data_IF_631479048652
#
_entry.id   IF_631479048652
#
_cell.length_a   1.000
_cell.length_b   1.000
_cell.length_c   1.000
_cell.angle_alpha   90.00
_cell.angle_beta   90.00
_cell.angle_gamma   90.00
#
_symmetry.space_group_name_H-M   'P 1'
#
loop_
_entity.id
_entity.type
_entity.pdbx_description
1 polymer ?
#
# COMPACT_ATOMS: atom_id res chain seq x y z
N UNK A 1 18.98 11.69 -24.03
CA UNK A 1 17.63 12.76 -24.68
C UNK A 1 17.53 12.13 -25.93
N UNK A 2 16.35 12.10 -26.42
CA UNK A 2 16.27 11.35 -27.49
C UNK A 2 16.56 10.09 -27.63
N UNK A 3 15.16 8.87 -27.45
CA UNK A 3 13.99 8.62 -28.57
C UNK A 3 13.03 7.91 -27.24
N UNK A 4 11.83 8.77 -27.53
CA UNK A 4 10.42 7.96 -26.67
C UNK A 4 9.09 8.91 -27.04
N UNK A 5 9.08 9.75 -27.53
CA UNK A 5 7.93 10.67 -27.68
C UNK A 5 6.66 10.19 -28.94
N UNK A 6 7.54 8.53 -29.45
CA UNK A 6 6.69 8.12 -30.62
C UNK A 6 5.60 6.91 -30.05
N UNK A 7 5.83 6.32 -28.93
CA UNK A 7 4.86 5.46 -27.97
C UNK A 7 3.80 5.95 -27.75
N UNK A 8 3.81 7.07 -27.27
CA UNK A 8 2.17 7.23 -26.44
C UNK A 8 0.98 8.02 -27.36
N UNK A 9 1.72 8.77 -28.47
CA UNK A 9 0.40 8.80 -29.35
C UNK A 9 -0.85 8.07 -29.71
N UNK A 10 -0.04 6.24 -29.63
CA UNK A 10 -1.27 5.52 -30.24
C UNK A 10 -2.29 5.03 -29.09
N UNK A 11 -2.19 4.88 -28.15
CA UNK A 11 -2.71 4.04 -26.92
C UNK A 11 -3.76 5.27 -26.77
N UNK A 12 -3.83 6.64 -26.80
CA UNK A 12 -5.15 7.52 -26.11
C UNK A 12 -6.15 7.26 -27.26
N UNK A 13 -6.06 7.09 -28.73
CA UNK A 13 -7.31 7.45 -29.46
C UNK A 13 -8.41 6.25 -29.46
N UNK A 14 -8.68 5.60 -28.85
CA UNK A 14 -9.97 4.38 -29.14
C UNK A 14 -10.31 4.32 -27.72
N UNK A 15 -11.12 4.77 -27.45
CA UNK A 15 -12.53 4.64 -26.62
C UNK A 15 -13.70 4.95 -26.81
N UNK A 16 -14.37 4.25 -27.57
CA UNK A 16 -16.15 4.84 -27.41
C UNK A 16 -16.58 3.52 -26.64
N UNK A 17 -17.86 4.92 -26.08
CA UNK A 17 -18.53 3.62 -25.15
C UNK A 17 -19.67 2.68 -26.08
N UNK A 18 -19.63 1.58 -26.18
CA UNK A 18 -20.55 0.63 -26.51
C UNK A 18 -21.25 0.37 -25.56
N UNK A 19 -22.46 0.74 -24.81
CA UNK A 19 -23.86 0.52 -24.42
C UNK A 19 -24.52 -0.81 -24.82
N UNK A 20 -24.30 -1.55 -24.74
CA UNK A 20 -25.14 -3.31 -25.44
C UNK A 20 -25.24 -4.34 -23.88
N UNK A 21 -26.21 -4.38 -23.73
CA UNK A 21 -26.82 -5.49 -22.85
C UNK A 21 -26.07 -6.73 -23.12
N UNK A 22 -25.28 -7.00 -22.37
CA UNK A 22 -24.71 -8.45 -22.32
C UNK A 22 -24.55 -9.57 -21.32
N UNK A 23 -25.76 -10.54 -21.73
CA UNK A 23 -25.49 -11.95 -21.08
C UNK A 23 -24.17 -12.36 -21.16
N UNK A 24 -23.97 -12.67 -19.71
CA UNK A 24 -22.75 -13.86 -19.47
C UNK A 24 -21.69 -14.50 -20.22
N UNK A 25 -20.81 -13.37 -21.11
CA UNK A 25 -19.97 -13.89 -21.67
C UNK A 25 -18.98 -13.48 -20.85
N UNK A 26 -18.03 -14.89 -20.55
CA UNK A 26 -16.38 -15.06 -20.19
C UNK A 26 -16.15 -13.55 -19.67
N UNK A 27 -16.42 -13.06 -18.57
CA UNK A 27 -15.57 -11.80 -17.85
C UNK A 27 -14.21 -11.81 -18.20
N UNK A 28 -13.53 -11.77 -19.20
CA UNK A 28 -11.61 -11.22 -18.97
C UNK A 28 -11.60 -10.84 -18.50
N UNK A 29 -10.04 -10.37 -17.64
CA UNK A 29 -9.65 -9.06 -16.81
C UNK A 29 -9.61 -8.30 -17.47
N UNK A 30 -8.69 -8.19 -19.19
CA UNK A 30 -8.58 -7.29 -20.43
C UNK A 30 -9.73 -6.56 -20.73
N UNK A 31 -11.23 -6.69 -20.35
CA UNK A 31 -12.47 -5.96 -20.62
C UNK A 31 -12.69 -5.01 -19.66
N UNK A 32 -11.80 -5.17 -18.89
CA UNK A 32 -12.63 -4.00 -17.51
C UNK A 32 -11.44 -3.79 -16.87
N UNK A 33 -10.01 -4.05 -16.57
CA UNK A 33 -9.17 -3.48 -16.17
C UNK A 33 -8.62 -2.45 -17.39
N UNK A 34 -8.34 -1.03 -16.98
CA UNK A 34 -7.87 -0.10 -18.21
C UNK A 34 -6.50 -0.14 -18.72
N UNK A 35 -5.52 -0.50 -17.71
CA UNK A 35 -4.08 -0.74 -17.21
C UNK A 35 -4.17 -2.43 -17.84
N UNK A 36 -4.93 -3.07 -17.64
CA UNK A 36 -4.33 -4.38 -18.20
C UNK A 36 -2.68 -4.92 -18.92
N UNK A 37 -3.05 -3.73 -20.10
CA UNK A 37 -1.68 -3.73 -20.73
C UNK A 37 -0.06 -3.47 -20.52
N UNK A 38 -0.39 -2.48 -19.72
CA UNK A 38 0.94 -1.85 -18.95
C UNK A 38 1.52 -3.16 -17.86
N UNK A 39 0.24 -3.52 -16.92
CA UNK A 39 0.34 -5.05 -15.96
C UNK A 39 1.58 -5.90 -17.04
N UNK A 40 0.61 -6.16 -18.04
CA UNK A 40 1.79 -7.05 -19.22
C UNK A 40 2.93 -6.95 -19.30
N UNK A 41 3.31 -5.82 -19.94
CA UNK A 41 4.71 -5.34 -19.93
C UNK A 41 5.71 -5.53 -18.51
N UNK A 42 4.80 -5.58 -17.40
CA UNK A 42 5.79 -5.24 -16.20
C UNK A 42 6.18 -6.76 -15.67
N UNK A 43 5.11 -7.82 -16.03
CA UNK A 43 5.71 -8.92 -15.55
C UNK A 43 7.10 -9.37 -16.56
N UNK A 44 7.18 -8.99 -17.54
CA UNK A 44 7.99 -9.97 -18.27
C UNK A 44 9.81 -8.97 -17.92
N UNK A 45 9.49 -8.21 -17.18
CA UNK A 45 10.97 -7.67 -16.09
C UNK A 45 11.10 -7.91 -14.58
N UNK A 46 10.47 -9.28 -13.92
CA UNK A 46 10.31 -9.48 -12.83
C UNK A 46 9.83 -11.08 -12.31
N UNK A 47 10.76 -11.40 -13.05
CA UNK A 47 10.47 -13.39 -13.15
C UNK A 47 11.79 -14.06 -12.72
N UNK A 48 12.32 -14.32 -11.19
CA UNK A 48 12.31 -15.88 -10.67
C UNK A 48 11.93 -15.70 -9.12
N UNK A 49 11.06 -16.86 -9.21
CA UNK A 49 10.78 -17.39 -8.47
C UNK A 49 10.44 -19.37 -8.65
N UNK A 50 12.09 -19.93 -8.41
CA UNK A 50 12.10 -21.33 -8.81
C UNK A 50 11.69 -21.83 -7.63
N UNK A 51 10.24 -22.80 -8.00
CA UNK A 51 9.83 -24.01 -7.39
C UNK A 51 9.80 -23.91 -5.54
N UNK A 52 9.50 -22.73 -4.82
CA UNK A 52 9.08 -22.86 -3.50
C UNK A 52 7.93 -23.25 -3.62
N UNK A 53 7.08 -23.65 -2.53
CA UNK A 53 5.79 -24.20 -1.44
C UNK A 53 5.40 -22.80 -1.52
N UNK A 54 4.29 -22.80 -2.55
CA UNK A 54 2.90 -21.70 -2.15
C UNK A 54 2.23 -21.82 -1.17
N UNK A 55 2.05 -21.14 -0.29
CA UNK A 55 1.47 -21.11 1.22
C UNK A 55 -0.23 -20.84 0.64
N UNK A 56 -1.26 -21.75 1.33
CA UNK A 56 -2.48 -20.73 1.18
C UNK A 56 -2.50 -19.59 1.34
N UNK A 57 -3.37 -18.74 0.48
CA UNK A 57 -3.65 -17.45 0.10
C UNK A 57 -4.19 -16.64 1.54
N UNK A 58 -3.55 -15.83 2.21
CA UNK A 58 -4.30 -14.54 3.29
C UNK A 58 -4.21 -13.64 2.93
N UNK A 59 -5.97 -13.46 3.06
CA UNK A 59 -6.42 -12.25 2.14
C UNK A 59 -6.43 -10.98 3.29
N UNK A 60 -5.50 -9.70 2.84
CA UNK A 60 -5.73 -8.31 3.64
C UNK A 60 -7.12 -7.50 3.08
N UNK A 61 -7.24 -6.88 2.09
CA UNK A 61 -8.71 -6.63 1.82
C UNK A 61 -9.31 -6.36 0.10
N UNK A 62 -10.23 -6.16 0.03
CA UNK A 62 -10.67 -6.00 -1.12
C UNK A 62 -11.20 -4.64 -1.56
N UNK A 63 -10.84 -3.49 -2.77
CA UNK A 63 -11.28 -2.10 -3.21
C UNK A 63 -11.86 -2.39 -4.38
N UNK A 64 -13.06 -1.60 -4.40
CA UNK A 64 -13.62 -1.36 -5.35
C UNK A 64 -13.70 -0.04 -6.30
N UNK A 65 -13.52 -0.10 -7.70
CA UNK A 65 -13.37 1.09 -8.55
C UNK A 65 -14.70 0.90 -9.69
N UNK A 66 -14.07 2.08 -10.34
CA UNK A 66 -15.20 1.93 -11.18
C UNK A 66 -15.84 0.71 -12.13
N UNK A 67 -14.80 -0.16 -12.14
CA UNK A 67 -15.06 -1.12 -13.67
C UNK A 67 -14.36 -2.22 -13.26
N UNK A 68 -13.08 -2.30 -11.97
CA UNK A 68 -12.72 -3.48 -11.79
C UNK A 68 -12.91 -3.55 -10.20
N UNK A 69 -12.30 -4.58 -9.48
CA UNK A 69 -11.75 -4.69 -8.09
C UNK A 69 -10.47 -5.48 -8.02
N UNK A 70 -9.53 -4.76 -7.23
CA UNK A 70 -8.77 -4.76 -6.38
C UNK A 70 -8.52 -5.62 -5.01
N UNK A 71 -8.59 -7.21 -5.63
CA UNK A 71 -8.13 -7.79 -3.79
C UNK A 71 -6.42 -8.04 -3.63
N UNK A 72 -6.23 -7.79 -2.37
CA UNK A 72 -4.74 -7.75 -1.91
C UNK A 72 -4.27 -8.88 -0.87
N UNK A 73 -3.53 -9.70 -0.65
CA UNK A 73 -3.21 -10.39 0.40
C UNK A 73 -1.60 -10.26 0.55
N UNK A 74 -1.04 -11.29 2.12
CA UNK A 74 0.14 -10.77 2.56
C UNK A 74 0.86 -12.50 2.15
N UNK A 75 0.53 -13.35 1.94
CA UNK A 75 1.30 -14.56 1.14
C UNK A 75 2.55 -14.06 0.33
N UNK A 76 3.66 -14.61 -0.08
CA UNK A 76 4.44 -14.06 -1.31
C UNK A 76 3.94 -15.73 -1.89
N UNK A 77 5.01 -15.45 -3.19
CA UNK A 77 5.60 -16.27 -4.30
C UNK A 77 3.93 -16.54 -5.13
N UNK A 78 3.16 -15.96 -5.19
CA UNK A 78 1.74 -15.78 -6.20
C UNK A 78 1.74 -15.44 -7.57
N UNK A 79 3.30 -14.72 -7.43
CA UNK A 79 3.44 -13.95 -8.94
C UNK A 79 3.13 -14.44 -9.79
N UNK A 80 2.40 -14.32 -10.68
CA UNK A 80 1.82 -14.43 -12.49
C UNK A 80 0.87 -15.93 -12.25
N UNK A 81 0.80 -16.21 -10.61
CA UNK A 81 0.22 -17.59 -10.58
C UNK A 81 -1.20 -17.15 -10.58
N UNK A 82 -2.18 -18.25 -11.42
CA UNK A 82 -3.36 -18.39 -11.68
C UNK A 82 -4.33 -18.20 -10.58
N UNK A 83 -5.52 -17.72 -10.32
CA UNK A 83 -6.09 -17.94 -9.19
C UNK A 83 -7.70 -17.22 -9.73
N UNK A 84 -8.76 -17.63 -8.85
CA UNK A 84 -10.55 -17.32 -9.03
C UNK A 84 -10.57 -16.41 -8.42
N UNK A 85 -11.72 -15.49 -8.94
CA UNK A 85 -12.26 -14.75 -8.27
C UNK A 85 -13.51 -14.86 -7.63
N UNK A 86 -13.67 -14.92 -6.48
CA UNK A 86 -15.37 -15.21 -6.03
C UNK A 86 -15.56 -13.61 -5.31
N UNK A 87 -16.84 -13.64 -5.70
CA UNK A 87 -18.02 -12.58 -5.15
C UNK A 87 -19.46 -13.20 -4.74
N UNK A 88 -19.62 -12.28 -3.45
CA UNK A 88 -19.98 -12.99 -2.57
C UNK A 88 -20.88 -11.58 -2.15
N UNK A 89 -22.69 -11.72 -1.77
CA UNK A 89 -23.46 -10.60 -1.41
C UNK A 89 -23.10 -10.34 0.12
N UNK A 90 -24.03 -9.55 0.60
CA UNK A 90 -24.13 -9.37 1.72
C UNK A 90 -24.37 -10.10 3.23
N UNK A 91 -25.18 -11.70 2.66
CA UNK A 91 -25.39 -12.39 3.15
C UNK A 91 -24.05 -13.47 2.73
N UNK A 92 -22.87 -13.19 2.24
CA UNK A 92 -21.89 -14.16 2.40
C UNK A 92 -22.54 -15.32 1.20
N UNK A 93 -23.34 -15.44 0.55
CA UNK A 93 -23.67 -15.99 -0.78
C UNK A 93 -23.28 -15.80 -2.24
N UNK A 94 -22.59 -16.91 -2.44
CA UNK A 94 -22.10 -16.85 -3.93
C UNK A 94 -22.92 -16.31 -4.80
N UNK A 95 -22.54 -15.10 -5.31
CA UNK A 95 -22.92 -14.51 -7.27
C UNK A 95 -22.22 -15.01 -8.33
N UNK A 96 -23.00 -15.59 -8.89
CA UNK A 96 -22.45 -16.28 -9.87
C UNK A 96 -20.99 -17.05 -9.93
N UNK A 97 -20.82 -17.72 -11.17
CA UNK A 97 -19.18 -18.72 -11.17
C UNK A 97 -18.30 -17.83 -10.61
N UNK A 98 -17.26 -18.48 -10.18
CA UNK A 98 -15.94 -18.02 -9.93
C UNK A 98 -15.27 -17.37 -11.40
N UNK A 99 -14.31 -16.35 -11.25
CA UNK A 99 -13.66 -15.81 -12.45
C UNK A 99 -12.33 -16.03 -12.49
N UNK A 100 -12.12 -16.79 -13.09
CA UNK A 100 -10.12 -16.66 -13.92
C UNK A 100 -9.68 -15.65 -13.88
N UNK A 101 -8.60 -15.37 -13.26
CA UNK A 101 -7.60 -14.32 -13.39
C UNK A 101 -6.14 -14.16 -13.07
N UNK A 102 -4.90 -13.91 -13.13
CA UNK A 102 -4.39 -13.72 -12.45
C UNK A 102 -3.32 -13.01 -11.40
N UNK A 103 -2.83 -13.22 -10.44
CA UNK A 103 -2.15 -12.46 -9.69
C UNK A 103 -1.12 -11.54 -10.33
N UNK A 104 -1.38 -10.38 -10.25
CA UNK A 104 -0.47 -9.67 -11.04
C UNK A 104 -0.63 -8.11 -10.19
N UNK A 105 0.35 -7.41 -9.58
CA UNK A 105 1.81 -7.64 -9.40
C UNK A 105 1.77 -8.60 -8.08
N UNK A 106 2.60 -9.29 -7.65
CA UNK A 106 2.60 -10.39 -6.37
C UNK A 106 1.57 -10.48 -5.28
N UNK A 107 1.11 -9.16 -5.03
CA UNK A 107 0.40 -9.22 -3.84
C UNK A 107 -0.83 -8.63 -4.26
N UNK A 108 -1.41 -9.22 -5.53
CA UNK A 108 -2.72 -8.62 -5.77
C UNK A 108 -3.33 -8.94 -6.96
N UNK A 109 -4.08 -9.50 -6.77
CA UNK A 109 -5.22 -9.69 -8.27
C UNK A 109 -6.15 -8.95 -8.61
N UNK A 110 -6.44 -8.86 -9.44
CA UNK A 110 -7.14 -8.12 -10.19
C UNK A 110 -8.37 -8.64 -10.96
N UNK A 111 -9.54 -8.38 -10.69
CA UNK A 111 -10.97 -8.69 -11.07
C UNK A 111 -12.10 -7.96 -11.35
N UNK A 112 -12.86 -8.54 -12.64
CA UNK A 112 -14.04 -7.41 -12.75
C UNK A 112 -14.80 -7.14 -11.87
N UNK A 113 -15.52 -5.78 -11.90
CA UNK A 113 -16.43 -5.40 -11.28
C UNK A 113 -17.97 -6.14 -10.99
N UNK A 114 -18.60 -6.82 -10.21
CA UNK A 114 -19.77 -7.49 -9.83
C UNK A 114 -20.90 -6.85 -9.55
N UNK A 115 -22.05 -6.89 -9.43
CA UNK A 115 -22.98 -6.05 -9.52
C UNK A 115 -23.37 -6.70 -8.28
N UNK A 116 -23.93 -6.07 -7.13
CA UNK A 116 -24.33 -6.93 -5.46
C UNK A 116 -23.23 -7.38 -5.11
N UNK A 117 -22.13 -7.91 -5.53
CA UNK A 117 -21.07 -8.13 -4.34
C UNK A 117 -20.68 -7.09 -3.21
N UNK A 118 -20.63 -7.54 -2.33
CA UNK A 118 -19.97 -6.69 -1.03
C UNK A 118 -18.82 -7.91 -0.31
N UNK A 119 -18.28 -8.66 -0.74
CA UNK A 119 -17.58 -9.27 -0.35
C UNK A 119 -16.40 -10.29 -1.67
N UNK A 120 -15.62 -10.12 -1.45
CA UNK A 120 -14.72 -10.69 -2.16
C UNK A 120 -13.77 -12.33 -1.65
N UNK A 121 -13.49 -12.83 -2.63
CA UNK A 121 -12.59 -13.63 -2.30
C UNK A 121 -11.42 -14.67 -3.29
N UNK A 122 -10.29 -15.12 -3.35
CA UNK A 122 -9.67 -15.62 -4.11
C UNK A 122 -8.75 -17.13 -4.06
N UNK A 123 -9.42 -18.12 -4.75
CA UNK A 123 -8.44 -19.25 -4.66
C UNK A 123 -7.92 -20.12 -5.60
N UNK A 124 -6.68 -21.11 -5.30
CA UNK A 124 -5.89 -21.42 -6.36
C UNK A 124 -7.19 -22.65 -7.17
N UNK A 125 -8.53 -22.56 -7.36
CA UNK A 125 -9.14 -23.33 -7.92
C UNK A 125 -10.70 -22.93 -7.52
N UNK A 126 -11.34 -23.06 -9.14
CA UNK A 126 -12.85 -22.59 -9.20
C UNK A 126 -13.57 -23.90 -8.81
N UNK A 127 -13.36 -24.56 -8.36
CA UNK A 127 -13.94 -25.93 -7.69
C UNK A 127 -14.45 -25.95 -6.57
N UNK A 128 -13.06 -25.50 -5.63
CA UNK A 128 -12.98 -25.92 -4.24
C UNK A 128 -13.46 -24.44 -3.43
N UNK A 129 -14.15 -25.03 -2.35
CA UNK A 129 -15.09 -24.01 -1.64
C UNK A 129 -13.69 -22.93 -1.07
N UNK A 130 -14.21 -21.52 -0.91
CA UNK A 130 -13.54 -20.54 -0.11
C UNK A 130 -13.79 -20.51 1.23
N UNK A 131 -12.26 -20.59 1.83
CA UNK A 131 -12.68 -20.71 3.58
C UNK A 131 -12.66 -19.25 4.14
N UNK A 132 -12.28 -17.81 2.93
CA UNK A 132 -11.59 -16.86 4.03
C UNK A 132 -12.55 -16.36 3.01
N UNK A 133 -12.86 -14.87 3.50
CA UNK A 133 -13.61 -13.68 2.42
C UNK A 133 -13.31 -12.11 3.18
N UNK A 134 -12.81 -11.28 2.42
CA UNK A 134 -13.06 -9.59 2.83
C UNK A 134 -13.95 -9.15 2.48
N UNK A 135 -14.25 -8.27 3.03
CA UNK A 135 -15.38 -6.92 2.45
C UNK A 135 -14.79 -6.02 1.72
N UNK A 136 -15.76 -5.71 0.72
CA UNK A 136 -15.18 -4.80 -0.14
C UNK A 136 -15.42 -3.15 0.14
N UNK A 137 -14.04 -2.46 -0.24
CA UNK A 137 -13.97 -1.21 0.31
C UNK A 137 -14.37 -0.10 -0.83
N UNK A 138 -15.33 0.56 -0.77
CA UNK A 138 -15.56 1.13 -1.92
C UNK A 138 -14.76 2.39 -2.75
N UNK A 139 -13.80 2.36 -3.48
CA UNK A 139 -13.05 3.17 -3.91
C UNK A 139 -13.50 3.84 -5.12
N UNK A 140 -14.92 3.75 -5.32
CA UNK A 140 -15.01 4.41 -6.95
C UNK A 140 -15.40 5.70 -7.16
N UNK A 141 -15.75 6.96 -5.84
CA UNK A 141 -15.52 7.79 -5.99
C UNK A 141 -14.39 8.79 -5.65
N UNK A 142 -13.91 9.27 -6.66
CA UNK A 142 -12.69 10.19 -6.17
C UNK A 142 -13.39 11.39 -4.94
N UNK A 143 -12.81 11.36 -4.05
CA UNK A 143 -13.48 12.40 -3.13
C UNK A 143 -12.56 12.08 -1.94
N UNK A 144 -11.32 12.64 -2.12
CA UNK A 144 -10.07 12.03 -1.39
C UNK A 144 -10.32 12.76 0.55
N UNK A 145 -10.41 12.01 1.45
CA UNK A 145 -11.07 12.35 3.13
C UNK A 145 -9.41 13.26 3.31
N UNK A 146 -8.40 12.38 2.94
CA UNK A 146 -6.85 13.29 3.45
C UNK A 146 -6.16 13.95 2.37
N UNK A 147 -5.59 14.69 2.90
CA UNK A 147 -4.76 15.41 1.55
C UNK A 147 -3.34 14.90 1.21
N UNK A 148 -2.94 14.43 2.69
CA UNK A 148 -1.75 13.18 2.97
C UNK A 148 -1.33 12.81 4.19
N UNK A 149 -1.23 11.42 3.55
CA UNK A 149 -1.35 10.14 4.67
C UNK A 149 -0.24 9.75 4.89
N UNK A 150 0.34 8.59 5.60
CA UNK A 150 1.61 7.60 6.09
C UNK A 150 1.54 6.50 5.59
N UNK A 151 2.02 5.74 4.87
CA UNK A 151 1.91 4.02 4.70
C UNK A 151 3.33 4.12 5.47
N UNK A 152 3.12 3.66 6.62
CA UNK A 152 4.04 2.89 7.75
C UNK A 152 4.76 1.47 7.07
N UNK A 153 5.62 1.50 7.05
CA UNK A 153 5.91 -0.26 6.81
C UNK A 153 5.63 -0.97 8.24
N UNK A 154 5.68 -2.37 7.83
CA UNK A 154 5.39 -3.36 9.02
C UNK A 154 6.00 -3.41 10.27
N UNK A 155 5.91 -2.68 11.70
CA UNK A 155 6.05 -3.12 12.33
C UNK A 155 6.18 -4.82 12.89
N UNK A 156 7.91 -4.91 13.06
CA UNK A 156 8.29 -6.53 13.12
C UNK A 156 8.84 -6.46 14.56
N UNK A 157 8.98 -7.82 14.52
CA UNK A 157 10.20 -8.53 15.98
C UNK A 157 9.44 -7.73 17.30
N UNK A 158 10.32 -8.12 18.07
CA UNK A 158 10.16 -8.00 20.16
C UNK A 158 10.91 -6.95 20.77
N UNK A 159 11.15 -5.96 19.88
CA UNK A 159 12.06 -4.87 20.71
C UNK A 159 10.65 -3.76 20.61
N UNK A 160 10.93 -3.19 21.62
CA UNK A 160 10.42 -1.60 22.27
C UNK A 160 10.28 -0.81 21.20
N UNK A 161 8.76 -0.48 20.61
CA UNK A 161 8.81 0.37 19.57
C UNK A 161 7.76 1.94 19.85
N UNK A 162 7.48 1.88 21.22
CA UNK A 162 6.60 3.11 21.76
C UNK A 162 7.28 4.23 21.88
N UNK A 163 8.40 4.53 22.04
CA UNK A 163 9.04 6.06 21.48
C UNK A 163 9.31 6.25 20.32
N UNK A 164 9.73 5.74 19.19
CA UNK A 164 10.26 5.91 17.82
C UNK A 164 8.98 5.91 16.94
N UNK A 165 7.32 4.84 17.69
CA UNK A 165 6.47 5.08 16.96
C UNK A 165 5.48 6.52 17.64
N UNK A 166 5.57 6.78 18.58
CA UNK A 166 5.27 7.96 19.26
C UNK A 166 5.59 9.03 18.52
N UNK A 167 7.36 9.07 18.46
CA UNK A 167 7.87 10.39 17.59
C UNK A 167 7.56 10.74 16.56
N UNK A 168 7.35 9.02 15.74
CA UNK A 168 7.35 9.26 14.16
C UNK A 168 5.77 9.74 14.01
N UNK A 169 4.70 9.47 14.70
CA UNK A 169 3.26 9.75 14.70
C UNK A 169 3.51 11.63 14.47
N UNK A 170 4.06 12.01 15.32
CA UNK A 170 4.13 13.32 16.25
C UNK A 170 4.97 13.97 14.98
N UNK A 171 6.05 13.56 14.70
CA UNK A 171 7.20 14.12 13.59
C UNK A 171 6.24 14.50 12.45
N UNK A 172 5.30 13.53 11.91
CA UNK A 172 4.79 13.85 10.43
C UNK A 172 3.45 14.35 10.63
N UNK A 173 2.36 14.13 12.10
CA UNK A 173 1.51 15.42 12.42
C UNK A 173 2.09 16.57 11.93
N UNK A 174 3.16 17.19 12.74
CA UNK A 174 3.60 18.42 12.56
C UNK A 174 3.83 18.75 11.16
N UNK A 175 4.57 17.43 10.28
CA UNK A 175 4.74 17.87 8.94
C UNK A 175 3.42 17.94 7.91
N UNK A 176 2.14 17.72 8.49
CA UNK A 176 0.98 18.14 7.94
C UNK A 176 0.09 16.67 7.79
N UNK A 177 0.95 15.25 8.11
CA UNK A 177 -0.14 14.28 7.66
C UNK A 177 -1.22 14.02 8.47
N UNK A 178 -2.36 13.68 8.06
CA UNK A 178 -3.62 13.92 8.78
C UNK A 178 -4.00 12.10 8.92
N UNK A 179 -3.57 11.30 8.66
CA UNK A 179 -4.11 9.67 8.36
C UNK A 179 -2.50 9.06 8.23
N UNK A 180 -2.81 7.97 9.18
CA UNK A 180 -1.77 6.96 9.16
C UNK A 180 -2.40 5.48 8.69
N UNK A 181 -1.70 4.82 7.78
CA UNK A 181 -1.59 3.08 7.87
C UNK A 181 -0.80 2.57 8.10
N UNK A 182 -1.06 2.00 9.46
CA UNK A 182 0.16 0.97 9.83
C UNK A 182 0.20 -0.35 9.69
N UNK A 183 1.31 -1.19 9.44
CA UNK A 183 1.04 -2.16 9.28
C UNK A 183 1.59 -3.03 10.57
N UNK A 184 1.24 -4.71 10.66
CA UNK A 184 1.93 -4.72 11.92
C UNK A 184 1.66 -6.45 11.76
N UNK A 185 3.37 -6.71 11.88
CA UNK A 185 3.41 -8.17 12.44
C UNK A 185 3.52 -9.02 13.60
N UNK A 186 4.40 -8.11 14.16
CA UNK A 186 4.81 -8.49 15.77
C UNK A 186 4.64 -6.76 16.36
N UNK A 187 4.05 -6.47 17.59
CA UNK A 187 4.44 -5.61 18.41
C UNK A 187 3.90 -6.50 19.84
N UNK A 188 4.61 -5.49 20.59
CA UNK A 188 4.74 -6.12 22.13
C UNK A 188 3.86 -5.05 23.11
N UNK A 189 3.46 -5.76 23.77
CA UNK A 189 2.23 -5.04 24.68
C UNK A 189 2.18 -3.52 24.95
N UNK A 190 3.31 -3.39 25.44
CA UNK A 190 3.28 -1.69 25.52
C UNK A 190 3.07 -0.84 24.11
N UNK A 191 4.20 -1.02 23.27
CA UNK A 191 3.99 -0.55 22.14
C UNK A 191 2.37 -0.31 21.87
N UNK A 192 2.23 -1.69 21.71
CA UNK A 192 0.35 -2.07 21.25
C UNK A 192 -0.58 -1.11 21.99
N UNK A 193 -0.16 -0.86 23.73
CA UNK A 193 -1.30 0.10 23.70
C UNK A 193 -1.01 1.66 23.20
N UNK A 194 -0.11 2.22 22.91
CA UNK A 194 0.55 3.46 22.69
C UNK A 194 -0.30 3.34 21.17
N UNK A 195 0.21 2.65 20.04
CA UNK A 195 -0.42 2.02 18.87
C UNK A 195 -2.85 2.57 19.27
N UNK A 196 -3.04 1.08 19.93
CA UNK A 196 -4.07 1.49 20.28
C UNK A 196 -4.80 3.23 20.48
N UNK A 197 -4.02 3.88 21.14
CA UNK A 197 -4.75 4.93 21.56
C UNK A 197 -4.55 6.31 20.65
N UNK A 198 -3.67 6.23 19.54
CA UNK A 198 -3.88 6.63 18.30
C UNK A 198 -5.03 6.03 17.33
N UNK A 199 -5.12 5.06 17.50
CA UNK A 199 -6.46 4.26 16.73
C UNK A 199 -7.49 4.65 17.14
N UNK A 200 -7.45 4.86 18.64
CA UNK A 200 -9.18 5.25 19.38
C UNK A 200 -9.32 6.64 18.98
N UNK A 201 -8.30 7.51 18.61
CA UNK A 201 -8.04 9.11 18.08
C UNK A 201 -9.03 9.25 16.70
N UNK A 202 -8.70 8.30 15.98
CA UNK A 202 -9.28 8.56 14.32
C UNK A 202 -8.02 8.80 14.06
N UNK A 203 -6.71 8.67 14.03
CA UNK A 203 -5.72 9.17 13.46
C UNK A 203 -4.54 7.76 12.51
N UNK A 204 -4.90 6.65 12.92
CA UNK A 204 -4.43 5.70 12.52
C UNK A 204 -5.40 4.50 12.16
N UNK A 205 -5.23 3.70 11.11
CA UNK A 205 -5.58 2.60 10.82
C UNK A 205 -4.67 1.71 11.03
N UNK A 206 -4.82 0.15 11.43
CA UNK A 206 -4.27 -0.79 11.65
C UNK A 206 -4.63 -2.04 10.73
N UNK A 207 -3.45 -2.27 10.26
CA UNK A 207 -3.57 -3.93 9.63
C UNK A 207 -2.46 -4.76 10.33
N UNK A 208 -3.44 -5.75 10.36
CA UNK A 208 -2.78 -7.01 11.11
C UNK A 208 -2.09 -8.36 10.02
N UNK A 209 -0.77 -7.96 10.05
CA UNK A 209 -0.27 -9.34 8.89
C UNK A 209 -0.08 -10.72 10.02
N UNK A 210 -1.08 -11.72 9.38
CA UNK A 210 -1.23 -13.10 10.00
C UNK A 210 -0.66 -14.27 9.61
N UNK A 211 -0.15 -14.32 8.32
CA UNK A 211 0.87 -15.44 8.12
C UNK A 211 2.49 -15.62 8.60
N UNK A 212 3.10 -16.21 8.98
CA UNK A 212 4.36 -16.75 9.54
C UNK A 212 5.40 -17.12 8.50
N UNK A 213 4.52 -17.46 7.02
CA UNK A 213 5.67 -17.76 6.23
C UNK A 213 7.05 -16.98 5.89
N UNK A 214 7.43 -16.26 6.21
CA UNK A 214 8.71 -15.49 6.06
C UNK A 214 8.88 -14.49 7.19
N UNK A 215 10.21 -13.42 7.28
CA UNK A 215 10.57 -12.42 8.37
C UNK A 215 9.64 -12.00 8.20
N UNK A 216 9.86 -11.05 9.34
CA UNK A 216 8.80 -9.50 9.77
C UNK A 216 9.17 -8.64 8.70
N UNK A 217 10.33 -8.41 8.40
CA UNK A 217 10.70 -6.98 7.57
C UNK A 217 10.19 -7.44 6.03
N UNK A 218 9.96 -8.67 5.50
CA UNK A 218 9.58 -9.34 4.01
C UNK A 218 8.42 -9.06 3.40
N UNK A 219 7.74 -8.40 5.12
CA UNK A 219 6.30 -8.30 4.58
C UNK A 219 6.06 -6.84 3.99
N UNK A 220 6.89 -5.74 3.76
CA UNK A 220 6.83 -5.04 3.14
C UNK A 220 6.37 -4.41 1.98
N UNK A 221 6.71 -5.66 1.12
CA UNK A 221 6.19 -5.68 -0.10
C UNK A 221 4.52 -5.89 -0.56
N UNK A 222 4.14 -6.65 0.66
CA UNK A 222 2.81 -6.98 1.18
C UNK A 222 1.96 -5.61 1.03
N UNK A 223 2.53 -5.24 1.95
CA UNK A 223 2.05 -3.57 3.01
C UNK A 223 2.62 -2.32 2.02
N UNK A 224 3.24 -2.78 0.90
CA UNK A 224 2.90 -1.24 0.05
C UNK A 224 1.86 -1.54 -1.12
N UNK A 225 1.70 -2.37 -1.15
CA UNK A 225 0.87 -3.17 -2.32
C UNK A 225 -0.32 -2.82 -1.85
N UNK A 226 -0.69 -3.67 -0.89
CA UNK A 226 -2.03 -2.88 -0.22
C UNK A 226 -2.40 -1.39 0.34
N UNK A 227 -1.71 -0.72 0.74
CA UNK A 227 -1.76 0.64 1.06
C UNK A 227 -1.59 1.44 0.06
N UNK A 228 -1.45 1.32 -1.37
CA UNK A 228 -1.53 1.69 -2.72
C UNK A 228 -2.87 1.58 -3.12
N UNK A 229 -3.72 0.46 -2.88
CA UNK A 229 -4.72 0.66 -2.84
C UNK A 229 -5.98 0.56 -1.48
N UNK A 230 -5.79 0.81 -0.55
CA UNK A 230 -5.88 1.51 0.70
C UNK A 230 -6.11 2.77 0.31
N UNK A 231 -5.22 3.56 0.05
CA UNK A 231 -5.12 4.94 0.06
C UNK A 231 -5.80 5.27 -0.84
N UNK A 232 -5.90 4.54 -1.98
CA UNK A 232 -6.32 5.48 -3.31
C UNK A 232 -7.55 5.81 -3.34
N UNK A 233 -7.72 7.04 -3.40
CA UNK A 233 -9.18 7.84 -3.36
C UNK A 233 -9.14 8.61 -1.46
N UNK A 234 -8.79 7.98 -0.87
CA UNK A 234 -9.15 8.22 0.31
C UNK A 234 -7.86 9.06 0.94
N UNK A 235 -6.79 9.05 0.21
CA UNK A 235 -5.96 10.40 0.33
C UNK A 235 -5.54 10.47 -0.98
N UNK A 236 -5.46 12.16 -1.01
CA UNK A 236 -4.48 12.71 -2.13
C UNK A 236 -3.39 12.28 -2.52
N UNK A 237 -2.41 12.50 -1.58
CA UNK A 237 -1.06 11.92 -1.44
C UNK A 237 -0.76 11.39 -0.79
N UNK A 238 -0.01 9.86 -0.47
CA UNK A 238 0.96 9.06 0.30
C UNK A 238 1.96 9.30 0.36
N UNK A 239 2.74 8.93 1.58
CA UNK A 239 4.25 8.88 1.78
C UNK A 239 4.16 7.42 2.23
N UNK A 240 5.34 6.64 1.49
CA UNK A 240 5.73 4.98 2.09
C UNK A 240 7.31 5.47 2.57
N UNK A 241 7.41 4.93 4.07
CA UNK A 241 8.42 5.55 4.58
C UNK A 241 8.42 4.42 5.98
N UNK A 242 9.50 4.20 6.84
CA UNK A 242 9.83 3.23 7.90
C UNK A 242 9.77 4.24 9.36
N UNK A 243 9.51 3.16 10.03
CA UNK A 243 9.90 4.16 11.23
C UNK A 243 10.53 4.96 12.07
N UNK A 244 11.97 4.61 11.72
CA UNK A 244 13.12 5.38 11.74
C UNK A 244 13.07 6.91 10.96
N UNK A 245 12.28 6.80 9.86
CA UNK A 245 12.92 7.28 9.10
C UNK A 245 12.20 8.75 9.21
N UNK A 246 12.52 10.04 8.62
CA UNK A 246 12.37 11.33 8.76
C UNK A 246 12.78 12.04 7.50
N UNK A 247 11.59 12.42 6.81
CA UNK A 247 11.67 13.68 6.10
C UNK A 247 11.50 15.06 7.19
N UNK A 248 12.00 15.89 6.45
CA UNK A 248 12.09 17.27 6.98
C UNK A 248 12.67 18.22 5.93
N UNK A 249 11.67 19.09 6.46
CA UNK A 249 11.64 20.31 5.01
C UNK A 249 12.63 21.46 6.01
N UNK A 250 13.60 22.03 4.72
CA UNK A 250 13.97 23.49 5.72
C UNK A 250 12.82 24.38 5.13
N UNK A 251 12.97 25.53 6.01
CA UNK A 251 11.54 26.81 6.35
C UNK A 251 10.72 26.42 6.99
N UNK A 252 9.16 27.50 6.96
CA UNK A 252 8.27 27.27 7.54
C UNK A 252 7.20 26.35 6.88
N UNK A 253 7.35 26.02 5.73
CA UNK A 253 6.10 25.07 4.97
C UNK A 253 6.37 23.70 5.43
N UNK A 254 4.56 22.93 5.64
CA UNK A 254 4.36 22.02 5.73
C UNK A 254 4.67 20.93 4.91
N UNK A 255 5.07 19.65 5.05
CA UNK A 255 5.36 18.46 3.60
C UNK A 255 4.44 18.48 2.90
N UNK A 256 3.21 18.51 3.56
CA UNK A 256 1.92 18.99 3.20
C UNK A 256 1.46 19.57 2.12
N UNK A 257 1.74 20.98 2.72
CA UNK A 257 1.88 21.87 1.09
C UNK A 257 3.14 22.03 0.11
N UNK A 258 3.99 21.59 0.79
CA UNK A 258 5.24 21.23 -0.72
C UNK A 258 4.60 20.20 -1.29
N UNK A 259 4.66 19.00 -0.80
CA UNK A 259 3.53 18.14 -2.09
C UNK A 259 2.57 18.74 -2.84
N UNK A 260 1.55 19.51 -2.05
CA UNK A 260 0.25 19.93 -2.63
C UNK A 260 0.78 21.06 -3.42
N UNK A 261 1.62 21.89 -4.04
CA UNK A 261 1.99 22.70 -4.39
C UNK A 261 2.93 22.54 -5.74
N UNK A 262 3.80 21.51 -5.39
CA UNK A 262 4.65 20.71 -6.31
C UNK A 262 3.79 19.95 -7.14
N UNK A 263 2.63 18.97 -7.04
CA UNK A 263 2.28 17.92 -7.41
C UNK A 263 0.97 18.98 -8.54
N UNK A 264 0.40 20.04 -7.75
CA UNK A 264 -0.50 21.01 -8.50
C UNK A 264 0.19 21.53 -9.75
N UNK A 265 1.77 22.45 -9.80
CA UNK A 265 2.47 23.17 -10.75
C UNK A 265 2.62 21.88 -11.73
N UNK A 266 2.85 20.61 -11.67
CA UNK A 266 3.62 19.64 -12.24
C UNK A 266 2.41 18.59 -12.11
N UNK A 267 1.14 18.88 -13.20
CA UNK A 267 0.20 17.65 -13.11
C UNK A 267 1.02 16.38 -13.77
N UNK A 268 1.66 16.07 -14.60
CA UNK A 268 2.33 15.25 -14.97
C UNK A 268 3.33 13.90 -14.34
N UNK A 269 3.65 14.29 -12.86
CA UNK A 269 4.30 14.10 -11.85
C UNK A 269 3.64 13.22 -10.64
N UNK A 270 3.52 11.69 -11.04
CA UNK A 270 2.60 11.27 -10.03
C UNK A 270 3.85 10.92 -8.58
N UNK A 271 4.54 10.91 -8.90
CA UNK A 271 5.57 10.47 -7.35
C UNK A 271 7.20 11.69 -7.53
N UNK A 272 7.47 12.16 -5.93
CA UNK A 272 8.38 13.10 -5.58
C UNK A 272 9.24 11.96 -4.58
N UNK A 273 10.34 12.40 -4.89
CA UNK A 273 11.59 11.26 -3.96
C UNK A 273 12.23 11.92 -3.01
N UNK A 274 12.13 11.92 -1.65
CA UNK A 274 12.95 12.30 -0.94
C UNK A 274 14.15 11.80 0.02
N UNK A 275 15.01 12.27 0.22
CA UNK A 275 16.37 11.77 0.86
C UNK A 275 15.88 12.06 2.95
N UNK A 276 15.53 10.62 3.18
CA UNK A 276 15.10 10.97 4.85
C UNK A 276 16.10 11.12 5.41
N UNK A 277 16.00 11.27 6.37
CA UNK A 277 17.47 11.53 7.39
C UNK A 277 16.63 10.23 8.72
N UNK A 278 17.88 9.19 8.75
CA UNK A 278 18.32 8.05 9.83
C UNK A 278 18.14 9.33 11.18
N UNK A 279 17.75 8.75 12.43
CA UNK A 279 18.12 8.78 13.41
C UNK A 279 19.18 7.74 13.82
N UNK A 280 20.39 7.56 14.20
CA UNK A 280 20.77 6.18 14.72
C UNK A 280 21.31 6.26 15.79
N UNK A 281 20.29 5.31 16.76
CA UNK A 281 19.98 5.29 18.03
C UNK A 281 20.59 3.83 18.31
N UNK A 282 21.81 4.31 19.15
CA UNK A 282 22.59 3.67 19.83
C UNK A 282 22.61 3.18 20.69
N UNK A 283 21.41 3.46 21.62
CA UNK A 283 21.50 2.89 23.03
C UNK A 283 20.10 2.06 22.91
N UNK A 284 19.78 1.56 24.30
CA UNK A 284 18.60 0.85 24.41
C UNK A 284 17.28 1.49 24.63
N UNK A 285 16.34 1.25 23.89
CA UNK A 285 15.13 2.19 24.07
C UNK A 285 14.94 1.91 25.28
N UNK A 286 13.56 2.78 26.00
CA UNK A 286 13.29 2.64 27.48
C UNK A 286 12.17 1.91 26.93
N UNK A 287 11.81 0.71 27.78
CA UNK A 287 10.78 -0.64 27.55
C UNK A 287 9.43 -0.03 28.23
N UNK A 288 9.43 1.22 29.26
CA UNK A 288 7.82 1.62 29.70
C UNK A 288 8.47 3.41 29.84
N UNK A 289 7.59 4.49 29.95
CA UNK A 289 7.24 5.45 30.11
C UNK A 289 7.47 6.17 31.59
N UNK A 290 8.05 6.67 31.81
CA UNK A 290 8.65 7.11 33.12
C UNK A 290 8.83 8.55 33.49
N UNK A 291 8.07 9.56 33.41
CA UNK A 291 7.64 10.76 32.97
C UNK A 291 8.66 11.54 32.00
N UNK A 292 8.81 12.87 32.22
CA UNK A 292 9.69 13.87 31.22
C UNK A 292 11.13 13.41 31.35
N UNK A 293 11.96 12.55 32.40
CA UNK A 293 13.46 12.32 32.61
C UNK A 293 13.38 11.34 31.43
N UNK A 294 12.41 10.17 31.26
CA UNK A 294 12.11 9.58 29.93
C UNK A 294 12.42 9.74 28.42
N UNK A 295 11.43 10.76 28.57
CA UNK A 295 11.91 11.91 27.50
C UNK A 295 12.90 12.40 26.83
N UNK A 296 14.06 13.22 27.89
CA UNK A 296 15.18 13.92 27.71
C UNK A 296 16.32 12.70 27.84
N UNK A 297 15.75 11.72 28.15
CA UNK A 297 17.24 10.72 28.22
C UNK A 297 17.04 10.12 26.90
N UNK A 298 15.80 9.51 26.56
CA UNK A 298 15.76 8.37 25.30
C UNK A 298 15.32 9.12 23.93
N UNK A 299 14.62 10.15 23.92
CA UNK A 299 14.06 10.74 22.96
C UNK A 299 14.60 11.04 21.76
N UNK A 300 14.37 9.98 20.37
CA UNK A 300 15.42 9.92 19.06
C UNK A 300 16.24 11.09 19.08
N UNK A 301 15.35 11.94 18.29
CA UNK A 301 15.58 13.18 17.50
C UNK A 301 15.80 14.37 18.82
N UNK A 302 16.15 14.23 20.06
CA UNK A 302 16.53 14.61 21.52
C UNK A 302 18.06 14.79 21.72
N UNK A 303 18.16 13.09 21.42
CA UNK A 303 19.28 12.72 22.42
C UNK A 303 20.33 12.65 21.23
N UNK A 304 20.07 11.77 19.76
CA UNK A 304 20.70 11.54 19.29
C UNK A 304 21.12 12.46 18.10
N UNK A 305 22.21 13.73 17.77
CA UNK A 305 22.26 14.48 16.67
C UNK A 305 23.38 14.34 15.59
N UNK A 306 23.31 12.36 15.92
CA UNK A 306 24.78 12.52 14.80
C UNK A 306 23.31 11.81 13.69
N UNK A 307 23.41 12.27 12.83
CA UNK A 307 22.04 12.12 11.74
C UNK A 307 23.08 11.86 10.44
N UNK A 308 22.90 10.72 9.54
CA UNK A 308 23.46 10.27 8.35
C UNK A 308 22.69 10.13 7.43
N UNK A 309 22.64 11.24 6.10
CA UNK A 309 21.53 10.81 4.99
C UNK A 309 21.82 9.38 4.60
N UNK A 310 20.40 9.24 3.70
CA UNK A 310 20.99 7.59 3.20
C UNK A 310 21.30 7.15 2.92
N UNK A 311 22.01 6.44 2.32
CA UNK A 311 23.03 5.89 1.53
C UNK A 311 22.41 5.24 0.15
N UNK A 312 22.56 5.80 -0.74
CA UNK A 312 21.94 5.15 -2.04
C UNK A 312 22.72 3.80 -2.25
N UNK A 313 21.94 2.66 -2.58
CA UNK A 313 21.48 3.25 -3.63
C UNK A 313 19.71 2.89 -3.00
N UNK A 314 19.31 2.52 -1.54
CA UNK A 314 18.43 2.03 -0.53
C UNK A 314 17.45 3.17 0.24
N UNK A 315 17.86 4.69 -0.45
CA UNK A 315 17.77 5.69 0.65
C UNK A 315 16.50 6.42 0.21
N UNK A 316 16.04 6.22 -0.44
CA UNK A 316 15.25 7.34 -0.67
C UNK A 316 13.46 6.48 -0.71
N UNK A 317 12.93 7.84 -0.39
CA UNK A 317 11.12 7.69 0.03
C UNK A 317 10.72 8.54 -0.86
N UNK A 318 9.30 7.70 -0.96
CA UNK A 318 8.45 8.31 -1.97
C UNK A 318 6.89 8.59 -1.54
N UNK A 319 6.87 10.07 -1.71
CA UNK A 319 5.38 10.29 -1.64
C UNK A 319 4.71 10.44 -3.16
N UNK A 320 3.22 9.74 -3.03
CA UNK A 320 2.71 8.87 -4.32
C UNK A 320 1.65 9.91 -4.40
N UNK A 321 1.09 10.35 -5.67
CA UNK A 321 -0.77 10.66 -5.73
C UNK A 321 -1.30 8.94 -6.33
N UNK A 322 -1.67 8.23 -5.10
CA UNK A 322 -1.82 6.97 -5.28
C UNK A 322 -3.11 6.65 -6.33
N UNK A 323 -3.66 7.75 -6.83
CA UNK A 323 -4.49 7.61 -8.07
C UNK A 323 -3.95 7.30 -9.29
N UNK A 324 -2.28 7.58 -9.64
CA UNK A 324 -1.96 8.01 -10.95
C UNK A 324 -0.66 7.03 -10.64
N UNK A 325 -0.39 6.00 -9.91
CA UNK A 325 0.48 5.17 -9.75
C UNK A 325 0.23 3.62 -9.65
N UNK A 326 0.09 2.77 -10.36
CA UNK A 326 -0.71 1.09 -10.36
C UNK A 326 0.54 0.12 -9.42
N UNK A 327 1.96 1.04 -9.64
CA UNK A 327 2.24 -0.36 -8.86
C UNK A 327 4.26 0.60 -8.70
N UNK A 328 4.29 0.12 -7.41
CA UNK A 328 5.38 0.73 -6.56
C UNK A 328 6.34 -0.76 -6.29
N UNK A 329 7.69 -0.48 -6.88
CA UNK A 329 8.63 -1.53 -7.04
C UNK A 329 9.56 -1.94 -5.95
N UNK A 330 10.51 -2.60 -5.80
CA UNK A 330 11.75 -2.97 -4.54
C UNK A 330 12.98 -1.91 -4.56
N UNK A 331 12.91 -1.60 -5.96
CA UNK A 331 13.90 -0.56 -5.86
C UNK A 331 12.64 0.85 -6.14
N UNK A 332 11.70 0.81 -5.66
CA UNK A 332 10.79 1.80 -5.68
C UNK A 332 9.80 2.72 -7.09
N UNK A 333 10.79 1.85 -8.05
CA UNK A 333 9.91 2.41 -9.67
C UNK A 333 8.32 2.73 -9.83
N UNK A 334 8.21 3.75 -10.41
CA UNK A 334 6.69 4.23 -10.12
C UNK A 334 6.48 4.12 -11.32
N UNK A 335 5.49 3.79 -11.74
CA UNK A 335 4.57 3.28 -12.95
C UNK A 335 3.50 3.74 -13.52
N UNK A 336 3.32 4.69 -14.11
CA UNK A 336 1.98 5.97 -14.36
C UNK A 336 1.23 5.37 -15.21
N UNK A 337 -0.39 5.48 -15.06
CA UNK A 337 -1.53 5.40 -16.06
C UNK A 337 -1.14 6.10 -17.02
#
# INVERSE_FOLDING_TARGET
MIVHKHFFKRVCQHVRPLLTSRRLSFEKINTCLPFHELLDIFSETIDISNGEYIPPISLIAAYAYPDYLAITFETKYWNSEKVYCWYLDKEKRQIGPPVETRVKPEYTAYCCKRNGAQYMSISTSGTVPIEDSVPIVDRTKNAPTYRLSHCLSPLYGNGTKWLLFTEFVEHYKLMGVEYFYVYVKDIERYSRRVLDDYVRTGEIETIFLRTNDRPGADYQFAAIHDCLHRSRHHSRYVIFGDLDERIVLSGTVTLSDYVTNVMTLHPYVASLRFKPRYVICTGHLPVYYHGDETLNQHLPTLVYHNTTPAQPPFGEKRIVDPMAVVLLGTFLNVYHI
#
